data_IF_866981428317
#
_entry.id   IF_866981428317
#
_cell.length_a   1.000
_cell.length_b   1.000
_cell.length_c   1.000
_cell.angle_alpha   90.00
_cell.angle_beta   90.00
_cell.angle_gamma   90.00
#
_symmetry.space_group_name_H-M   'P 1'
#
loop_
_entity.id
_entity.type
_entity.pdbx_description
1 polymer ?
#
# COMPACT_ATOMS: atom_id res chain seq x y z
N UNK A 1 -29.47 -15.02 -70.04
CA UNK A 1 -30.29 -15.52 -69.16
C UNK A 1 -29.82 -15.55 -67.76
N UNK A 2 -29.77 -14.82 -66.62
CA UNK A 2 -30.17 -15.43 -65.28
C UNK A 2 -28.48 -16.02 -64.56
N UNK A 3 -27.83 -15.42 -63.99
CA UNK A 3 -27.64 -16.01 -62.45
C UNK A 3 -26.33 -16.49 -62.15
N UNK A 4 -25.29 -16.38 -61.31
CA UNK A 4 -25.25 -15.31 -59.98
C UNK A 4 -24.03 -14.99 -59.72
N UNK A 5 -23.84 -13.88 -58.25
CA UNK A 5 -22.72 -13.36 -57.81
C UNK A 5 -22.52 -14.17 -56.45
N UNK A 6 -21.45 -15.13 -56.49
CA UNK A 6 -20.70 -15.45 -55.38
C UNK A 6 -19.47 -14.52 -54.88
N UNK A 7 -20.10 -14.15 -53.73
CA UNK A 7 -19.53 -12.64 -52.61
C UNK A 7 -18.89 -13.50 -51.83
N UNK A 8 -17.15 -14.11 -52.22
CA UNK A 8 -16.27 -14.62 -51.55
C UNK A 8 -15.65 -13.69 -50.02
N UNK A 9 -16.59 -13.94 -49.09
CA UNK A 9 -16.34 -13.02 -48.05
C UNK A 9 -14.62 -13.33 -47.43
N UNK A 10 -14.28 -12.04 -47.84
CA UNK A 10 -13.21 -12.04 -46.83
C UNK A 10 -13.44 -11.97 -45.07
N UNK A 11 -13.57 -13.20 -45.11
CA UNK A 11 -13.60 -12.85 -43.17
C UNK A 11 -12.34 -12.21 -42.64
N UNK A 12 -12.51 -11.02 -42.72
CA UNK A 12 -11.37 -9.95 -41.39
C UNK A 12 -11.78 -10.13 -40.25
N UNK A 13 -11.24 -11.77 -39.30
CA UNK A 13 -11.29 -11.67 -38.35
C UNK A 13 -11.10 -10.89 -37.39
N UNK A 14 -10.98 -9.39 -37.30
CA UNK A 14 -10.57 -8.29 -36.25
C UNK A 14 -11.02 -9.14 -34.67
N UNK A 15 -10.31 -9.97 -34.41
CA UNK A 15 -9.73 -10.15 -32.78
C UNK A 15 -9.44 -8.91 -31.84
N UNK A 16 -10.23 -8.15 -31.95
CA UNK A 16 -9.89 -6.91 -30.71
C UNK A 16 -9.72 -7.52 -29.53
N UNK A 17 -7.96 -8.08 -29.39
CA UNK A 17 -8.02 -7.84 -27.78
C UNK A 17 -7.89 -6.81 -27.54
N UNK A 18 -8.95 -6.66 -26.94
CA UNK A 18 -9.14 -5.81 -25.72
C UNK A 18 -8.27 -6.26 -24.77
N UNK A 19 -6.83 -5.67 -24.53
CA UNK A 19 -5.48 -5.69 -23.58
C UNK A 19 -6.31 -4.72 -22.47
N UNK A 20 -7.03 -5.70 -21.56
CA UNK A 20 -7.43 -4.84 -20.28
C UNK A 20 -6.13 -4.70 -19.54
N UNK A 21 -5.52 -3.55 -20.19
CA UNK A 21 -4.12 -2.94 -19.14
C UNK A 21 -4.04 -2.84 -17.84
N UNK A 22 -4.49 -3.39 -16.87
CA UNK A 22 -4.33 -3.32 -15.62
C UNK A 22 -2.73 -2.46 -15.67
N UNK A 23 -3.42 -1.38 -15.55
CA UNK A 23 -1.51 0.07 -14.84
C UNK A 23 -1.50 -0.95 -13.59
N UNK A 24 -0.40 -1.51 -13.60
CA UNK A 24 0.80 -2.15 -12.39
C UNK A 24 0.96 -0.36 -11.59
N UNK A 25 0.76 -0.51 -9.95
CA UNK A 25 0.87 0.31 -9.16
C UNK A 25 2.92 0.47 -9.27
N UNK A 26 3.27 1.52 -9.55
CA UNK A 26 4.75 1.48 -9.60
C UNK A 26 5.49 1.28 -8.38
N UNK A 27 5.97 1.03 -7.67
CA UNK A 27 6.78 1.78 -6.33
C UNK A 27 8.21 3.28 -6.67
N UNK A 28 7.59 4.14 -6.11
CA UNK A 28 8.25 5.62 -6.33
C UNK A 28 8.84 5.54 -4.93
N UNK A 29 10.14 6.23 -4.86
CA UNK A 29 10.69 6.71 -3.75
C UNK A 29 10.16 7.99 -3.41
N UNK A 30 10.01 7.83 -2.08
CA UNK A 30 9.39 9.02 -1.70
C UNK A 30 10.32 9.89 -1.58
N UNK A 31 10.02 11.36 -2.40
CA UNK A 31 10.54 12.50 -2.31
C UNK A 31 10.04 13.79 -1.65
N UNK A 32 10.33 15.21 -1.38
CA UNK A 32 9.56 16.18 -0.70
C UNK A 32 8.65 16.68 -1.21
N UNK A 33 8.28 16.30 -2.27
CA UNK A 33 7.41 17.23 -3.27
C UNK A 33 5.89 16.38 -2.54
N UNK A 34 6.05 14.55 -2.37
CA UNK A 34 5.11 13.76 -2.24
C UNK A 34 4.54 13.89 -0.58
N UNK A 35 5.01 14.83 0.07
CA UNK A 35 4.98 14.66 1.62
C UNK A 35 3.55 15.31 2.50
N UNK A 36 2.92 16.19 0.78
CA UNK A 36 1.74 16.77 1.20
C UNK A 36 0.90 15.31 1.15
N UNK A 37 1.10 14.94 0.19
CA UNK A 37 0.11 14.16 0.09
C UNK A 37 0.20 12.53 0.67
N UNK A 38 1.16 12.30 1.54
CA UNK A 38 1.65 11.58 2.51
C UNK A 38 0.45 11.70 4.02
N UNK A 39 0.49 13.03 4.07
CA UNK A 39 0.02 13.86 5.48
C UNK A 39 -2.03 13.26 5.69
N UNK A 40 -2.16 12.28 6.09
CA UNK A 40 -3.79 12.19 6.66
C UNK A 40 -3.58 10.63 7.06
N UNK A 41 -4.85 9.95 7.11
CA UNK A 41 -5.49 8.48 7.48
C UNK A 41 -5.00 7.43 6.06
N UNK A 42 -4.34 6.78 6.50
CA UNK A 42 -4.19 5.44 6.08
C UNK A 42 -4.56 4.09 6.63
N UNK A 43 -5.56 3.13 6.09
CA UNK A 43 -5.88 2.21 6.42
C UNK A 43 -5.55 0.57 5.82
N UNK A 44 -5.19 -0.69 6.29
CA UNK A 44 -5.57 -1.52 5.64
C UNK A 44 -4.75 -2.92 6.35
N UNK A 45 -4.27 -3.46 5.94
CA UNK A 45 -4.15 -5.26 6.48
C UNK A 45 -2.72 -5.57 7.28
N UNK A 46 -2.59 -6.25 7.89
CA UNK A 46 -0.67 -7.05 8.09
C UNK A 46 -0.96 -8.13 7.66
N UNK A 47 0.34 -9.05 7.56
CA UNK A 47 0.47 -10.13 7.04
C UNK A 47 1.30 -10.91 8.21
N UNK A 48 1.37 -11.78 9.28
CA UNK A 48 2.58 -12.28 9.75
C UNK A 48 2.87 -13.30 9.73
N UNK A 49 3.99 -13.49 8.50
CA UNK A 49 4.29 -15.21 7.90
C UNK A 49 2.88 -15.58 6.84
N UNK A 50 2.23 -16.40 7.28
CA UNK A 50 0.83 -16.64 6.56
C UNK A 50 -0.30 -16.17 6.97
N UNK A 51 -0.04 -15.90 8.40
CA UNK A 51 -2.07 -15.70 8.83
C UNK A 51 -1.84 -14.36 8.61
N UNK A 52 -2.88 -13.66 8.37
CA UNK A 52 -3.84 -12.39 8.37
C UNK A 52 -3.54 -11.98 9.71
N UNK A 53 -3.55 -10.53 9.61
CA UNK A 53 -3.26 -10.32 10.85
C UNK A 53 -4.40 -9.11 11.08
N UNK A 54 -4.91 -8.17 11.77
CA UNK A 54 -5.91 -6.88 12.57
C UNK A 54 -5.52 -5.97 10.87
N UNK A 55 -6.46 -5.15 11.05
CA UNK A 55 -6.33 -3.77 10.51
C UNK A 55 -4.98 -3.36 11.03
N UNK A 56 -4.73 -2.03 10.78
CA UNK A 56 -3.53 -1.16 11.01
C UNK A 56 -4.31 0.19 11.13
N UNK A 57 -4.45 0.88 11.02
CA UNK A 57 -4.22 2.60 10.44
C UNK A 57 -2.89 3.17 10.54
N UNK A 58 -2.43 4.00 9.89
CA UNK A 58 -1.32 4.95 9.81
C UNK A 58 -2.00 6.18 9.94
N UNK A 59 -1.74 7.46 10.85
CA UNK A 59 -2.14 8.97 10.52
C UNK A 59 -1.11 9.55 10.83
N UNK A 60 -0.86 10.70 9.58
CA UNK A 60 0.47 11.32 9.32
C UNK A 60 0.09 12.63 9.81
N UNK A 61 0.49 13.18 10.93
CA UNK A 61 -0.39 14.89 11.24
C UNK A 61 0.47 15.90 10.60
N UNK A 62 1.59 15.39 9.67
CA UNK A 62 2.27 16.74 9.59
C UNK A 62 3.26 16.38 7.55
N UNK A 63 3.45 17.29 6.87
CA UNK A 63 4.07 17.30 5.56
C UNK A 63 5.53 17.57 5.98
N UNK A 64 5.99 17.81 7.19
CA UNK A 64 7.50 18.15 6.77
C UNK A 64 8.04 17.08 7.93
N UNK A 65 9.66 16.77 7.58
CA UNK A 65 10.45 16.06 8.29
C UNK A 65 10.57 16.21 9.23
N UNK A 66 11.16 15.57 10.87
CA UNK A 66 10.53 14.52 11.01
C UNK A 66 8.90 14.25 11.11
N UNK A 67 8.23 12.87 10.16
CA UNK A 67 7.16 12.63 10.00
C UNK A 67 6.73 13.04 11.59
N UNK A 68 5.36 12.82 11.83
CA UNK A 68 4.85 12.85 13.00
C UNK A 68 3.45 12.32 13.07
N UNK A 69 3.02 11.46 13.93
CA UNK A 69 1.75 10.85 13.78
C UNK A 69 1.77 9.23 14.90
N UNK A 70 0.28 8.73 14.29
CA UNK A 70 -0.38 7.86 15.44
C UNK A 70 -0.32 6.31 14.40
N UNK A 71 0.80 5.37 14.61
CA UNK A 71 0.00 3.84 13.75
C UNK A 71 -0.64 3.14 15.13
N UNK A 72 -1.69 2.65 14.45
CA UNK A 72 -2.84 2.06 15.21
C UNK A 72 -2.73 0.50 14.64
N UNK A 73 -2.26 -0.55 15.82
CA UNK A 73 -2.50 -1.73 15.42
C UNK A 73 -3.82 -2.78 16.07
N UNK A 74 -4.64 -3.17 15.36
CA UNK A 74 -5.70 -3.96 15.99
C UNK A 74 -5.36 -5.08 16.31
N UNK A 75 -6.45 -5.89 16.94
CA UNK A 75 -6.09 -7.50 17.15
C UNK A 75 -5.18 -8.02 16.89
N UNK A 76 -4.38 -7.36 18.19
CA UNK A 76 -3.19 -7.70 18.58
C UNK A 76 -3.40 -9.04 19.59
N UNK A 77 -2.35 -10.29 19.41
CA UNK A 77 -2.37 -11.12 20.79
C UNK A 77 -1.25 -11.11 21.71
N UNK A 78 -1.55 -10.56 22.78
CA UNK A 78 -0.34 -10.45 23.53
C UNK A 78 -0.42 -11.46 25.13
N UNK A 79 0.09 -12.28 25.28
CA UNK A 79 0.31 -13.31 26.14
C UNK A 79 -0.88 -13.53 26.72
N UNK A 80 -1.51 -14.67 25.57
CA UNK A 80 -3.17 -15.17 25.68
C UNK A 80 -4.35 -13.80 25.54
N UNK A 81 -4.35 -13.15 25.72
CA UNK A 81 -5.20 -12.21 25.44
C UNK A 81 -5.23 -11.81 23.80
N UNK A 82 -6.18 -11.73 23.69
CA UNK A 82 -6.72 -11.85 21.58
C UNK A 82 -7.50 -10.23 22.23
N UNK A 83 -7.49 -9.46 20.55
CA UNK A 83 -8.31 -8.57 20.41
C UNK A 83 -7.67 -7.48 21.26
N UNK A 84 -6.46 -6.81 21.21
CA UNK A 84 -5.67 -5.58 22.01
C UNK A 84 -5.45 -4.54 20.88
N UNK A 85 -6.16 -3.36 21.05
CA UNK A 85 -5.78 -2.54 20.04
C UNK A 85 -4.29 -1.85 20.76
N UNK A 86 -3.51 -1.64 19.98
CA UNK A 86 -2.37 -0.84 20.54
C UNK A 86 -2.19 0.06 19.09
N UNK A 87 -1.84 1.39 19.91
CA UNK A 87 -1.08 2.95 19.03
C UNK A 87 0.20 2.72 19.49
N UNK A 88 0.76 3.82 18.94
CA UNK A 88 2.01 4.11 18.87
C UNK A 88 2.35 5.18 18.18
N UNK A 89 2.68 6.11 19.07
CA UNK A 89 3.13 7.64 18.64
C UNK A 89 4.44 8.15 17.90
N UNK A 90 4.70 8.62 17.17
CA UNK A 90 5.68 8.47 16.51
C UNK A 90 5.63 10.20 16.48
N UNK A 91 6.96 10.86 16.19
CA UNK A 91 7.94 11.97 16.09
C UNK A 91 8.80 12.13 15.34
N UNK A 92 9.49 10.93 14.74
CA UNK A 92 10.38 10.76 14.22
C UNK A 92 10.41 9.95 12.54
N UNK A 93 9.46 9.67 12.04
CA UNK A 93 9.12 9.37 10.87
C UNK A 93 10.02 9.88 9.50
N UNK A 94 10.89 9.59 9.37
CA UNK A 94 12.20 10.20 8.61
C UNK A 94 11.62 9.09 6.99
N UNK A 95 12.50 10.20 6.17
CA UNK A 95 12.44 9.13 4.55
C UNK A 95 13.95 8.68 4.63
N UNK A 96 14.06 7.33 4.24
CA UNK A 96 15.76 6.72 3.97
C UNK A 96 16.24 7.43 3.03
N UNK A 97 17.38 6.83 2.42
CA UNK A 97 18.30 7.41 1.09
C UNK A 97 17.04 6.53 -0.06
N UNK A 98 16.51 5.31 -0.12
CA UNK A 98 15.96 4.77 -0.73
C UNK A 98 14.19 5.05 -1.00
N UNK A 99 13.77 6.43 0.01
CA UNK A 99 12.80 6.87 -0.20
C UNK A 99 11.77 5.77 0.19
N UNK A 100 12.18 4.95 1.43
CA UNK A 100 10.72 4.27 2.30
C UNK A 100 10.80 5.20 3.22
N UNK A 101 9.62 5.57 3.82
CA UNK A 101 9.29 6.00 5.59
C UNK A 101 9.66 5.58 6.17
N UNK A 102 10.20 5.33 7.35
CA UNK A 102 11.53 4.53 8.30
C UNK A 102 10.25 5.10 9.42
N UNK A 103 9.65 4.46 10.38
CA UNK A 103 9.67 4.94 11.69
C UNK A 103 9.44 3.90 12.83
N UNK A 104 10.90 4.33 14.03
CA UNK A 104 11.27 3.03 15.03
C UNK A 104 10.54 3.57 16.49
N UNK A 105 10.17 3.01 17.06
CA UNK A 105 9.58 3.50 18.42
C UNK A 105 9.62 2.01 19.39
N UNK A 106 10.55 2.28 20.39
CA UNK A 106 11.46 1.48 21.39
C UNK A 106 11.65 0.31 20.74
N UNK A 107 10.98 -1.28 20.18
CA UNK A 107 11.99 -2.15 19.59
C UNK A 107 11.08 -2.12 18.65
N UNK A 108 9.99 -1.63 18.21
CA UNK A 108 9.46 -2.00 17.04
C UNK A 108 9.92 -1.01 15.98
N UNK A 109 9.76 -1.35 14.47
CA UNK A 109 10.34 -0.88 13.37
C UNK A 109 9.44 -1.00 12.01
N UNK A 110 9.02 0.08 11.55
CA UNK A 110 7.63 0.00 10.16
C UNK A 110 8.65 1.09 9.01
N UNK A 111 8.48 0.57 8.07
CA UNK A 111 9.36 0.53 6.68
C UNK A 111 8.21 0.68 5.74
N UNK A 112 7.46 1.66 5.10
CA UNK A 112 6.45 2.14 4.08
C UNK A 112 7.53 2.29 2.74
N UNK A 113 6.97 1.79 1.60
CA UNK A 113 7.50 2.14 0.31
C UNK A 113 6.04 2.79 -0.14
N UNK A 114 5.95 4.12 -1.01
CA UNK A 114 5.07 4.04 -1.70
C UNK A 114 4.31 4.01 -3.03
N UNK A 115 3.33 3.20 -3.07
CA UNK A 115 2.91 3.24 -4.62
C UNK A 115 1.99 4.17 -5.03
N UNK A 116 1.84 4.10 -6.47
CA UNK A 116 1.03 5.09 -7.23
C UNK A 116 0.26 4.63 -8.16
N UNK A 117 -0.65 5.00 -8.65
CA UNK A 117 -1.19 4.45 -9.91
C UNK A 117 -2.62 4.61 -10.06
N UNK A 118 -3.10 5.79 -11.01
CA UNK A 118 -4.32 5.65 -12.03
C UNK A 118 -5.06 6.24 -10.40
N UNK A 119 -4.24 7.72 -10.32
CA UNK A 119 -4.78 8.75 -9.10
C UNK A 119 -4.98 8.05 -7.77
N UNK A 120 -4.59 6.32 -7.31
CA UNK A 120 -4.47 5.83 -6.26
C UNK A 120 -3.37 5.59 -5.59
N UNK A 121 -2.66 5.74 -4.26
CA UNK A 121 -1.85 5.93 -3.39
C UNK A 121 -2.10 4.60 -2.42
N UNK A 122 -1.34 4.16 -2.07
CA UNK A 122 -0.48 2.63 -1.45
C UNK A 122 0.49 2.77 -0.85
N UNK A 123 0.74 2.60 0.69
CA UNK A 123 1.68 2.23 1.24
C UNK A 123 2.02 0.76 1.56
N UNK A 124 3.09 0.22 0.97
CA UNK A 124 3.36 -1.35 1.07
C UNK A 124 4.73 -1.33 1.80
N UNK A 125 4.96 -1.98 3.04
CA UNK A 125 5.96 -2.14 4.10
C UNK A 125 6.23 -3.08 5.02
N UNK A 126 7.38 -3.40 5.33
CA UNK A 126 7.83 -4.59 6.21
C UNK A 126 7.50 -3.61 7.54
N UNK A 127 7.00 -4.81 8.52
CA UNK A 127 7.54 -4.21 10.23
C UNK A 127 7.89 -5.65 10.87
N UNK A 128 8.78 -4.94 12.04
CA UNK A 128 9.09 -5.29 13.39
C UNK A 128 7.78 -4.99 14.34
N UNK A 129 6.92 -5.85 14.82
CA UNK A 129 5.98 -5.15 16.14
C UNK A 129 6.17 -6.57 16.76
N UNK A 130 6.54 -6.33 18.42
CA UNK A 130 6.22 -7.31 19.38
C UNK A 130 7.03 -8.37 18.79
N UNK A 131 8.30 -8.79 18.26
CA UNK A 131 9.05 -9.77 18.37
C UNK A 131 8.64 -10.33 17.13
N UNK A 132 7.90 -9.76 15.85
CA UNK A 132 6.84 -10.32 15.22
C UNK A 132 7.19 -10.09 13.69
N UNK A 133 7.64 -10.19 12.68
CA UNK A 133 8.21 -9.98 11.38
C UNK A 133 6.66 -10.25 10.46
N UNK A 134 6.51 -9.14 9.71
CA UNK A 134 5.31 -9.13 8.56
C UNK A 134 5.46 -7.99 7.83
N UNK A 135 4.40 -7.76 6.62
CA UNK A 135 4.77 -7.40 5.52
C UNK A 135 2.75 -6.46 5.98
N UNK A 136 2.75 -5.29 5.62
CA UNK A 136 1.93 -4.14 6.03
C UNK A 136 1.43 -3.47 4.27
N UNK A 137 0.15 -3.45 3.89
CA UNK A 137 -0.24 -2.86 2.98
C UNK A 137 -1.69 -1.86 3.22
N UNK A 138 -1.23 -0.70 3.61
CA UNK A 138 -2.18 0.36 3.27
C UNK A 138 -2.83 0.99 2.11
N UNK A 139 -3.76 1.85 2.55
CA UNK A 139 -4.59 2.77 1.12
C UNK A 139 -4.86 3.43 1.88
N UNK A 140 -4.58 4.41 0.59
CA UNK A 140 -5.02 6.18 1.71
C UNK A 140 -6.60 6.30 1.58
N UNK A 141 -6.97 6.83 2.95
CA UNK A 141 -8.67 7.13 3.29
C UNK A 141 -9.40 8.36 2.77
#
# INVERSE_FOLDING_TARGET
MKKAIFLGCIGLLFALISVVSYAAMTKTPISPSDLPALKGKWVGTRIAGTTPGGITELDIENDTPPLQGKLTVHNVIVRGSRGRTVTLEFKNGQIDKQGNLVIKKEKNEFEFSLYEGEGKMKLEGDYYFMGVRGKITLQKK
#
